data_IF_217027397862
#
_entry.id   IF_217027397862
#
_cell.length_a   1.000
_cell.length_b   1.000
_cell.length_c   1.000
_cell.angle_alpha   90.00
_cell.angle_beta   90.00
_cell.angle_gamma   90.00
#
_symmetry.space_group_name_H-M   'P 1'
#
loop_
_entity.id
_entity.type
_entity.pdbx_description
1 polymer ?
#
# COMPACT_ATOMS: atom_id res chain seq x y z
N UNK A 1 5.06 -16.09 -4.51
CA UNK A 1 6.06 -14.88 -3.82
C UNK A 1 5.42 -13.94 -3.33
N UNK A 2 5.47 -13.22 -2.69
CA UNK A 2 4.55 -11.94 -1.79
C UNK A 2 5.03 -10.86 -1.89
N UNK A 3 4.27 -9.94 -2.20
CA UNK A 3 4.07 -8.35 -2.34
C UNK A 3 3.60 -8.04 -1.48
N UNK A 4 4.58 -6.93 -0.58
CA UNK A 4 4.23 -5.84 0.67
C UNK A 4 4.11 -4.37 0.01
N UNK A 5 2.98 -4.08 -0.23
CA UNK A 5 2.81 -2.61 -0.26
C UNK A 5 3.11 -1.55 1.21
N UNK A 6 4.09 -0.89 1.17
CA UNK A 6 4.65 -0.35 2.47
C UNK A 6 4.18 1.30 2.34
N UNK A 7 4.03 2.15 3.11
CA UNK A 7 3.43 3.46 3.09
C UNK A 7 4.03 3.87 4.47
N UNK A 8 3.26 5.16 5.05
CA UNK A 8 3.67 6.19 6.36
C UNK A 8 2.56 5.19 7.46
N UNK A 9 1.23 5.29 7.10
CA UNK A 9 0.32 4.66 8.21
C UNK A 9 -0.17 2.95 7.62
N UNK A 10 0.23 2.63 6.84
CA UNK A 10 -1.12 1.70 5.92
C UNK A 10 -2.38 1.95 5.51
N UNK A 11 -2.46 3.25 6.06
CA UNK A 11 -4.24 3.42 5.20
C UNK A 11 -4.64 4.04 4.35
N UNK A 12 -3.78 4.69 2.92
CA UNK A 12 -4.06 4.92 1.77
C UNK A 12 -3.24 4.60 0.26
N UNK A 13 -2.13 4.45 0.18
CA UNK A 13 -1.05 4.38 -0.39
C UNK A 13 -0.73 2.87 -0.78
N UNK A 14 -0.35 2.10 0.15
CA UNK A 14 -0.12 0.95 0.05
C UNK A 14 -1.59 0.21 -0.24
N UNK A 15 -2.92 0.56 0.02
CA UNK A 15 -3.79 -0.09 0.30
C UNK A 15 -4.36 0.11 -1.27
N UNK A 16 -4.45 1.60 -1.85
CA UNK A 16 -4.63 1.61 -3.10
C UNK A 16 -3.45 1.10 -4.17
N UNK A 17 -2.36 0.55 -3.96
CA UNK A 17 -1.51 -0.44 -4.61
C UNK A 17 -2.13 -1.63 -4.55
N UNK A 18 -1.97 -2.08 -3.31
CA UNK A 18 -2.25 -3.54 -3.57
C UNK A 18 -3.80 -3.73 -3.71
N UNK A 19 -4.80 -2.38 -3.89
CA UNK A 19 -6.46 -2.61 -4.49
C UNK A 19 -6.29 -2.99 -6.02
N UNK A 20 -5.26 -2.03 -6.52
CA UNK A 20 -5.09 -1.88 -8.00
C UNK A 20 -3.90 -3.36 -8.17
N UNK A 21 -3.30 -3.72 -7.33
CA UNK A 21 -2.82 -5.20 -8.12
C UNK A 21 -3.35 -6.52 -7.84
N UNK A 22 -4.28 -7.12 -7.10
CA UNK A 22 -5.48 -7.88 -7.00
C UNK A 22 -6.43 -7.72 -8.02
N UNK A 23 -6.73 -6.39 -8.52
CA UNK A 23 -7.45 -6.16 -9.65
C UNK A 23 -9.40 -5.79 -8.66
N UNK A 24 -9.22 -5.54 -7.41
CA UNK A 24 -9.89 -4.82 -6.60
C UNK A 24 -10.92 -3.75 -7.25
N UNK A 25 -9.53 -2.88 -7.67
CA UNK A 25 -9.79 -1.33 -8.28
C UNK A 25 -9.41 -1.51 -9.81
N UNK A 26 -9.90 -0.69 -10.73
CA UNK A 26 -9.20 -0.77 -12.10
C UNK A 26 -7.77 -0.54 -12.20
N UNK A 27 -7.16 -1.17 -13.44
CA UNK A 27 -5.92 -0.88 -13.43
C UNK A 27 -5.69 -0.33 -14.94
N UNK A 28 -6.35 0.04 -15.66
CA UNK A 28 -6.45 0.83 -17.22
C UNK A 28 -7.15 1.96 -16.86
N UNK A 29 -8.02 2.37 -16.06
CA UNK A 29 -8.37 3.76 -15.42
C UNK A 29 -8.24 4.67 -14.25
N UNK A 30 -8.59 5.82 -14.07
CA UNK A 30 -8.67 6.06 -12.62
C UNK A 30 -10.03 5.09 -11.97
N UNK A 31 -9.67 5.26 -10.54
CA UNK A 31 -11.00 4.89 -9.61
C UNK A 31 -11.75 5.66 -9.49
N UNK A 32 -13.22 5.78 -9.57
CA UNK A 32 -14.44 6.54 -8.74
C UNK A 32 -14.09 7.05 -7.33
N UNK A 33 -14.38 7.81 -6.23
CA UNK A 33 -14.14 7.92 -5.11
C UNK A 33 -15.25 6.86 -4.28
N UNK A 34 -15.93 6.41 -5.14
CA UNK A 34 -16.95 5.35 -3.90
C UNK A 34 -15.79 3.94 -4.26
N UNK A 35 -15.34 3.67 -5.71
CA UNK A 35 -14.41 2.57 -5.66
C UNK A 35 -13.25 2.52 -4.75
N UNK A 36 -12.74 3.61 -4.35
CA UNK A 36 -11.58 4.11 -3.36
C UNK A 36 -11.63 3.64 -1.92
N UNK A 37 -13.14 4.55 -1.88
CA UNK A 37 -13.60 3.85 -0.61
C UNK A 37 -13.67 2.77 -0.23
N UNK A 38 -14.31 1.82 -1.24
CA UNK A 38 -14.49 0.75 -1.01
C UNK A 38 -13.25 -0.50 -0.45
N UNK A 39 -12.22 0.22 -1.34
CA UNK A 39 -10.99 -0.91 -1.09
C UNK A 39 -10.85 -1.07 0.44
N UNK A 40 -10.87 -2.70 0.39
CA UNK A 40 -10.68 -3.12 1.95
C UNK A 40 -9.55 -2.46 2.64
N UNK A 41 -9.65 -2.24 4.24
CA UNK A 41 -8.71 -1.79 4.91
C UNK A 41 -8.53 -0.22 4.62
N UNK A 42 -9.37 0.31 3.30
CA UNK A 42 -9.28 1.93 3.70
C UNK A 42 -9.61 2.84 4.50
N UNK A 43 -8.39 3.90 5.00
CA UNK A 43 -8.29 4.86 5.47
C UNK A 43 -9.04 4.44 7.32
N UNK A 44 -8.85 2.96 7.42
CA UNK A 44 -9.24 2.43 8.54
C UNK A 44 -7.89 1.41 9.61
N UNK A 45 -6.57 1.80 9.56
CA UNK A 45 -5.69 1.51 10.23
C UNK A 45 -5.35 2.18 10.96
N UNK A 46 -4.97 1.54 12.18
CA UNK A 46 -5.02 2.65 13.71
C UNK A 46 -3.31 2.37 14.23
N UNK A 47 -3.06 3.70 14.57
CA UNK A 47 -1.60 3.85 15.02
C UNK A 47 -0.99 2.85 15.52
N UNK A 48 -1.39 1.58 16.37
CA UNK A 48 -0.99 0.53 17.04
C UNK A 48 -1.14 -0.57 16.01
N UNK A 49 -1.26 -0.38 14.98
CA UNK A 49 -0.95 -1.57 13.93
C UNK A 49 -0.27 -0.79 13.04
N UNK A 50 0.66 0.18 13.37
CA UNK A 50 1.72 0.09 11.83
C UNK A 50 3.16 -0.75 12.53
N UNK A 51 3.29 -1.59 11.71
CA UNK A 51 4.66 -2.52 12.20
C UNK A 51 3.54 -3.35 11.46
N UNK A 52 2.56 -4.02 11.74
CA UNK A 52 1.66 -5.32 11.47
C UNK A 52 1.85 -5.43 9.41
N UNK A 53 2.55 -6.95 9.39
CA UNK A 53 2.32 -6.95 7.76
C UNK A 53 1.26 -7.40 7.60
N UNK A 54 -0.34 -7.17 6.98
CA UNK A 54 -1.42 -7.29 7.07
C UNK A 54 -1.87 -8.11 5.28
N UNK A 55 -2.06 -9.17 5.29
CA UNK A 55 -2.62 -9.52 4.49
C UNK A 55 -4.02 -8.99 3.27
N UNK A 56 -3.77 -8.76 2.09
CA UNK A 56 -4.67 -7.69 1.18
C UNK A 56 -5.41 -9.01 0.30
N UNK A 57 -5.28 -9.86 -0.50
CA UNK A 57 -5.48 -10.71 -1.21
C UNK A 57 -4.39 -11.15 -1.96
N UNK A 58 -5.08 -12.15 -3.31
CA UNK A 58 -4.19 -12.81 -4.32
C UNK A 58 -4.05 -12.09 -5.46
N UNK A 59 -3.08 -11.94 -6.20
CA UNK A 59 -3.43 -11.25 -7.59
C UNK A 59 -3.94 -12.20 -8.89
N UNK A 60 -4.04 -12.40 -9.95
CA UNK A 60 -4.39 -13.28 -10.97
C UNK A 60 -3.50 -13.97 -10.95
N UNK A 61 -1.90 -14.16 -10.70
CA UNK A 61 -1.03 -15.10 -11.00
C UNK A 61 -0.65 -16.37 -9.51
N UNK A 62 -1.51 -15.19 -8.57
CA UNK A 62 -1.84 -16.72 -7.11
C UNK A 62 -0.63 -16.24 -6.42
N UNK A 63 -0.02 -15.10 -6.47
CA UNK A 63 1.01 -14.45 -5.39
C UNK A 63 0.22 -13.36 -4.39
N UNK A 64 0.71 -13.32 -3.09
CA UNK A 64 0.17 -12.87 -2.01
C UNK A 64 0.70 -11.65 -1.95
N UNK A 65 -0.81 -10.96 -1.89
CA UNK A 65 -0.20 -9.46 -1.38
C UNK A 65 -0.08 -9.03 0.11
N UNK A 66 0.29 -8.08 0.61
CA UNK A 66 0.02 -7.54 1.56
C UNK A 66 0.39 -6.14 2.08
N UNK A 67 0.00 -5.15 3.02
CA UNK A 67 0.04 -4.27 3.30
C UNK A 67 0.81 -3.77 4.35
N UNK A 68 1.37 -2.77 4.50
CA UNK A 68 2.44 -2.36 6.22
C UNK A 68 1.98 -0.78 6.18
N UNK A 69 2.14 -0.11 7.07
CA UNK A 69 2.72 0.86 7.56
C UNK A 69 4.04 1.47 8.13
N UNK A 70 5.02 1.50 7.88
CA UNK A 70 6.62 2.18 8.45
C UNK A 70 6.73 3.57 9.45
N UNK A 71 6.26 4.06 9.31
CA UNK A 71 6.05 5.90 9.65
C UNK A 71 7.08 6.55 9.60
N UNK A 72 7.82 7.34 10.26
CA UNK A 72 9.23 7.72 9.48
C UNK A 72 10.35 6.70 9.62
N UNK A 73 10.12 5.84 9.97
CA UNK A 73 10.75 5.00 10.54
C UNK A 73 11.87 3.61 8.95
N UNK A 74 11.14 4.05 8.05
CA UNK A 74 11.33 2.64 7.07
C UNK A 74 12.38 1.61 6.75
N UNK A 75 13.28 2.88 7.08
CA UNK A 75 14.65 1.87 7.11
C UNK A 75 14.92 0.88 8.54
N UNK A 76 14.22 1.56 9.06
CA UNK A 76 14.37 0.58 10.54
C UNK A 76 13.98 -0.76 10.38
N UNK A 77 12.38 -0.72 10.27
CA UNK A 77 11.24 -1.64 10.07
C UNK A 77 11.85 -2.81 8.98
N UNK A 78 12.22 -1.92 7.60
CA UNK A 78 12.75 -2.79 6.67
C UNK A 78 13.99 -3.59 7.24
N UNK A 79 15.04 -3.12 7.96
CA UNK A 79 16.28 -3.82 8.51
C UNK A 79 15.86 -5.37 9.18
N UNK A 80 14.39 -4.69 10.13
CA UNK A 80 14.61 -5.81 11.42
C UNK A 80 13.58 -6.56 10.79
N UNK A 81 12.57 -6.79 9.57
CA UNK A 81 12.07 -7.61 8.37
C UNK A 81 12.41 -8.77 8.13
N UNK A 82 13.78 -8.03 7.38
CA UNK A 82 14.45 -8.52 6.84
C UNK A 82 15.69 -9.17 7.70
N UNK A 83 16.16 -9.25 9.06
CA UNK A 83 16.95 -9.61 9.61
C UNK A 83 16.26 -11.11 10.62
N UNK A 84 15.02 -11.10 10.42
CA UNK A 84 14.31 -11.93 11.38
C UNK A 84 13.84 -13.02 10.52
N UNK A 85 13.69 -12.32 8.90
CA UNK A 85 13.85 -13.39 7.97
C UNK A 85 14.67 -14.25 7.92
N UNK A 86 15.88 -14.06 7.74
CA UNK A 86 17.35 -14.34 8.07
C UNK A 86 17.32 -15.41 9.06
N UNK A 87 16.71 -14.86 10.60
CA UNK A 87 16.97 -15.87 11.61
C UNK A 87 15.80 -17.23 11.06
N UNK A 88 14.93 -16.59 10.84
CA UNK A 88 13.97 -18.31 10.31
C UNK A 88 13.61 -18.90 9.66
N UNK A 89 15.57 -18.80 8.95
CA UNK A 89 15.66 -19.84 7.50
C UNK A 89 14.55 -19.43 6.62
N UNK A 90 14.10 -17.93 6.64
CA UNK A 90 12.81 -17.96 5.73
C UNK A 90 13.53 -17.08 4.30
N UNK A 91 13.46 -17.22 2.73
CA UNK A 91 14.20 -16.93 1.65
C UNK A 91 13.18 -15.81 1.28
N UNK A 92 14.64 -15.00 1.14
CA UNK A 92 14.08 -13.70 1.33
C UNK A 92 13.69 -13.29 -0.20
N UNK A 93 14.24 -13.75 -0.89
CA UNK A 93 14.20 -13.94 -2.14
C UNK A 93 12.61 -14.22 -3.10
N UNK A 94 11.70 -14.59 -2.51
CA UNK A 94 10.45 -15.14 -2.00
C UNK A 94 9.47 -13.77 -1.85
N UNK A 95 10.08 -12.65 -1.35
CA UNK A 95 9.38 -11.45 -1.02
C UNK A 95 9.72 -10.33 -1.72
N UNK A 96 8.95 -9.33 -2.74
CA UNK A 96 9.12 -7.79 -2.30
C UNK A 96 8.55 -7.29 -1.72
N UNK A 97 9.23 -5.79 -0.94
CA UNK A 97 8.59 -4.83 -0.36
C UNK A 97 8.73 -3.11 -1.57
N UNK A 98 7.53 -2.68 -1.67
CA UNK A 98 7.01 -1.44 -2.73
C UNK A 98 6.67 -0.68 -1.65
N UNK A 99 7.75 0.40 -1.87
CA UNK A 99 7.50 1.38 -1.33
C UNK A 99 6.28 2.71 -2.03
N UNK A 100 4.96 3.24 -1.73
CA UNK A 100 4.22 3.48 -2.57
C UNK A 100 4.01 5.38 -1.91
N UNK A 101 4.48 5.70 -0.74
CA UNK A 101 5.10 6.78 -0.32
C UNK A 101 5.74 8.21 -1.39
N UNK A 102 6.61 7.73 -2.48
CA UNK A 102 6.41 9.06 -3.32
C UNK A 102 5.51 8.86 -4.22
N UNK A 103 4.89 8.44 -4.58
CA UNK A 103 3.41 8.39 -5.73
C UNK A 103 2.61 9.41 -5.18
N UNK A 104 2.44 9.54 -3.54
CA UNK A 104 1.42 10.73 -2.99
C UNK A 104 1.85 12.09 -3.57
N UNK A 105 0.67 12.59 -3.45
CA UNK A 105 0.89 14.15 -3.32
C UNK A 105 0.50 14.94 -2.02
N UNK A 106 0.46 16.18 -1.52
CA UNK A 106 0.21 16.66 -0.78
C UNK A 106 -1.48 16.42 -0.50
N UNK A 107 -2.08 16.15 -0.97
CA UNK A 107 -3.62 16.61 -0.72
C UNK A 107 -3.57 15.04 0.04
N UNK A 108 -3.32 13.96 -0.32
CA UNK A 108 -3.72 12.95 -0.10
C UNK A 108 -2.79 13.15 1.68
N UNK A 109 -1.24 13.63 1.67
CA UNK A 109 -0.66 13.47 3.21
C UNK A 109 -1.69 14.33 4.30
N UNK A 110 -1.98 15.60 3.92
CA UNK A 110 -3.29 16.53 4.22
C UNK A 110 -4.41 16.07 5.01
N UNK A 111 -4.68 15.25 4.11
CA UNK A 111 -5.51 14.40 4.18
C UNK A 111 -5.52 13.28 5.20
N UNK A 112 -4.60 12.17 5.00
CA UNK A 112 -4.15 11.56 5.80
C UNK A 112 -4.41 11.59 7.63
N UNK A 113 -3.37 13.03 6.87
CA UNK A 113 -3.26 13.79 8.74
C UNK A 113 -4.52 14.13 9.21
N UNK A 114 -5.19 14.53 8.86
CA UNK A 114 -6.64 15.16 9.35
C UNK A 114 -7.59 13.72 9.61
N UNK A 115 -7.72 12.75 8.89
CA UNK A 115 -8.63 11.75 8.97
C UNK A 115 -7.75 10.75 10.56
N UNK A 116 -6.80 10.50 10.07
CA UNK A 116 -5.60 9.40 11.33
C UNK A 116 -4.93 10.00 11.93
N UNK A 117 -4.17 10.85 11.88
CA UNK A 117 -3.63 11.61 12.79
C UNK A 117 -4.76 12.88 13.81
N UNK A 118 -5.61 13.35 13.28
CA UNK A 118 -6.59 14.13 14.03
C UNK A 118 -7.90 13.34 14.11
N UNK A 119 -8.11 12.76 13.53
CA UNK A 119 -9.93 11.86 13.61
C UNK A 119 -10.79 12.57 12.77
N UNK A 120 -10.48 13.45 11.77
CA UNK A 120 -11.33 14.35 11.82
C UNK A 120 -11.75 13.56 10.45
N UNK A 121 -12.23 12.38 10.27
CA UNK A 121 -12.50 11.40 8.66
C UNK A 121 -13.18 11.90 8.52
N UNK A 122 -14.46 12.90 7.81
CA UNK A 122 -14.84 13.12 7.21
C UNK A 122 -14.93 14.71 6.52
N UNK A 123 -13.71 15.25 6.89
CA UNK A 123 -13.07 15.85 6.42
C UNK A 123 -11.80 15.53 5.72
N UNK A 124 -10.58 14.67 6.07
CA UNK A 124 -9.71 13.90 5.64
C UNK A 124 -10.07 13.03 4.32
N UNK A 125 -10.61 11.84 4.62
CA UNK A 125 -11.25 11.18 3.50
C UNK A 125 -11.57 11.36 1.99
N UNK A 126 -11.97 12.36 2.15
CA UNK A 126 -12.02 13.25 0.63
C UNK A 126 -11.45 14.10 0.08
N UNK A 127 -10.62 14.58 0.66
CA UNK A 127 -8.78 14.87 0.73
C UNK A 127 -8.27 13.83 0.24
N UNK A 128 -7.75 12.60 0.88
CA UNK A 128 -6.58 11.48 0.61
C UNK A 128 -7.64 11.10 -0.80
N UNK A 129 -9.11 10.71 -1.04
CA UNK A 129 -9.53 9.80 -2.13
C UNK A 129 -9.16 11.24 -3.49
N UNK A 130 -9.16 12.24 -3.58
CA UNK A 130 -9.29 13.15 -4.14
C UNK A 130 -7.41 12.98 -4.76
N UNK A 131 -6.68 13.37 -3.78
CA UNK A 131 -5.24 13.51 -3.92
C UNK A 131 -4.83 12.18 -4.19
N UNK A 132 -5.62 10.83 -4.10
CA UNK A 132 -5.05 9.63 -4.56
C UNK A 132 -5.46 9.46 -5.87
N UNK A 133 -6.91 9.93 -6.72
CA UNK A 133 -7.23 10.27 -8.09
C UNK A 133 -6.39 10.88 -8.63
N UNK A 134 -6.22 12.10 -7.95
CA UNK A 134 -4.65 12.83 -8.89
C UNK A 134 -3.32 11.93 -9.27
N UNK A 135 -2.85 10.73 -8.34
CA UNK A 135 -1.45 10.16 -8.40
C UNK A 135 -1.97 9.18 -9.37
N UNK A 136 -3.02 8.53 -9.04
CA UNK A 136 -4.21 7.06 -9.59
C UNK A 136 -2.76 6.55 -11.02
N UNK A 137 -2.75 7.24 -12.09
CA UNK A 137 -2.08 6.44 -13.02
C UNK A 137 -0.32 6.63 -12.51
N UNK A 138 -0.10 7.13 -11.63
CA UNK A 138 1.36 6.13 -11.13
C UNK A 138 1.39 5.11 -10.43
N UNK A 139 0.47 5.22 -9.30
CA UNK A 139 0.25 4.14 -8.94
C UNK A 139 0.14 2.42 -9.85
N UNK A 140 -1.14 2.94 -10.99
CA UNK A 140 -1.19 2.04 -12.09
C UNK A 140 0.54 1.50 -12.57
N UNK A 141 0.67 2.91 -12.78
CA UNK A 141 2.65 2.51 -13.40
C UNK A 141 3.79 1.43 -12.54
N UNK A 142 3.18 2.00 -11.29
CA UNK A 142 4.12 1.11 -10.20
C UNK A 142 3.59 -0.13 -10.17
N UNK A 143 2.35 -0.88 -9.79
CA UNK A 143 1.89 -1.72 -9.88
C UNK A 143 2.43 -2.53 -11.41
N UNK A 144 2.25 -1.55 -12.48
CA UNK A 144 2.86 -2.71 -13.37
C UNK A 144 3.83 -2.96 -13.61
N UNK A 145 4.93 -1.93 -13.27
CA UNK A 145 6.35 -2.27 -12.90
C UNK A 145 6.45 -3.26 -11.95
N UNK A 146 6.08 -3.43 -10.98
CA UNK A 146 6.10 -4.51 -9.73
C UNK A 146 5.18 -6.26 -10.78
N UNK A 147 4.63 -5.94 -11.44
CA UNK A 147 3.86 -7.87 -11.78
C UNK A 147 5.05 -7.74 -12.96
N UNK A 148 5.50 -6.89 -13.84
CA UNK A 148 6.79 -7.78 -14.91
C UNK A 148 8.02 -7.52 -13.90
N UNK A 149 8.41 -7.33 -13.01
CA UNK A 149 9.64 -7.70 -11.86
C UNK A 149 9.43 -8.98 -11.50
N UNK A 150 8.04 -9.68 -11.25
CA UNK A 150 8.05 -11.18 -10.39
C UNK A 150 7.51 -11.96 -11.40
N UNK A 151 7.35 -11.78 -12.88
CA UNK A 151 7.34 -12.38 -14.26
C UNK A 151 8.52 -13.00 -14.27
N UNK A 152 10.12 -11.45 -13.94
CA UNK A 152 11.39 -12.21 -14.44
C UNK A 152 11.52 -13.31 -13.19
N UNK A 153 10.88 -13.06 -12.16
CA UNK A 153 11.51 -13.97 -11.24
C UNK A 153 11.15 -15.52 -10.81
N UNK A 154 9.86 -15.74 -11.57
CA UNK A 154 8.93 -16.93 -11.70
C UNK A 154 9.53 -18.06 -12.23
#
# INVERSE_FOLDING_TARGET
MKVIYNCYGSAHSSVLAAGIHTGIVPDDRVATAEEISNIPHYDRTDTEEIGTVYYFGKDEFGFDVYIMGMKSSPKIVKRALLSNLRIFGIDRTKMILVDTLPYVNNLTRIGGFLSRGLGFVNLGRPLTIYGLQKSYKRFINLVKSVKKRLDHIS
#
